data_IF_478513536577
#
_entry.id   IF_478513536577
#
_cell.length_a   1.000
_cell.length_b   1.000
_cell.length_c   1.000
_cell.angle_alpha   90.00
_cell.angle_beta   90.00
_cell.angle_gamma   90.00
#
_symmetry.space_group_name_H-M   'P 1'
#
loop_
_entity.id
_entity.type
_entity.pdbx_description
1 polymer ?
#
# COMPACT_ATOMS: atom_id res chain seq x y z
N UNK A 1 16.59 -3.92 -21.55
CA UNK A 1 16.16 -2.73 -20.90
C UNK A 1 16.42 -1.27 -21.92
N UNK A 2 15.58 -0.13 -20.99
CA UNK A 2 15.82 1.41 -21.78
C UNK A 2 16.09 2.35 -20.65
N UNK A 3 17.39 2.91 -20.36
CA UNK A 3 17.54 4.14 -19.30
C UNK A 3 16.18 4.94 -19.50
N UNK A 4 15.78 5.33 -20.14
CA UNK A 4 15.55 6.73 -20.44
C UNK A 4 13.90 6.49 -20.24
N UNK A 5 13.33 4.82 -20.42
CA UNK A 5 12.04 4.67 -19.92
C UNK A 5 11.93 4.58 -18.47
N UNK A 6 12.92 3.93 -17.22
CA UNK A 6 13.27 4.07 -15.76
C UNK A 6 13.30 5.35 -15.55
N UNK A 7 14.19 6.45 -16.19
CA UNK A 7 14.83 7.42 -15.69
C UNK A 7 13.13 8.93 -15.90
N UNK A 8 12.79 8.62 -16.99
CA UNK A 8 11.56 9.61 -17.23
C UNK A 8 10.10 8.85 -15.96
N UNK A 9 10.06 8.05 -15.89
CA UNK A 9 9.27 7.13 -14.71
C UNK A 9 9.59 8.13 -13.75
N UNK A 10 10.92 8.01 -12.98
CA UNK A 10 11.32 8.19 -11.60
C UNK A 10 11.29 9.67 -11.69
N UNK A 11 11.13 10.62 -12.53
CA UNK A 11 11.18 11.83 -12.80
C UNK A 11 9.52 12.54 -12.78
N UNK A 12 8.32 11.87 -13.32
CA UNK A 12 7.32 11.67 -13.69
C UNK A 12 5.91 11.48 -12.07
N UNK A 13 6.98 10.20 -11.67
CA UNK A 13 6.19 9.88 -10.45
C UNK A 13 6.47 10.92 -9.15
N UNK A 14 7.64 11.61 -9.06
CA UNK A 14 7.87 12.46 -8.03
C UNK A 14 7.24 13.84 -8.47
N UNK A 15 7.35 13.98 -10.12
CA UNK A 15 6.11 15.24 -10.27
C UNK A 15 4.91 15.25 -9.93
N UNK A 16 4.36 14.19 -10.31
CA UNK A 16 3.03 13.78 -9.67
C UNK A 16 2.73 13.87 -7.90
N UNK A 17 3.78 13.06 -7.49
CA UNK A 17 3.71 12.65 -6.03
C UNK A 17 3.55 13.91 -5.10
N UNK A 18 4.92 15.15 -5.71
CA UNK A 18 4.44 17.14 -5.41
C UNK A 18 3.39 17.51 -5.55
N UNK A 19 2.73 17.15 -7.09
CA UNK A 19 1.45 17.50 -7.37
C UNK A 19 0.11 17.59 -5.93
N UNK A 20 0.06 16.09 -6.13
CA UNK A 20 -0.76 15.23 -5.14
C UNK A 20 -0.44 15.93 -3.36
N UNK A 21 1.01 16.55 -3.10
CA UNK A 21 1.41 16.87 -1.79
C UNK A 21 1.65 15.31 -0.96
N UNK A 22 1.64 14.51 -1.64
CA UNK A 22 2.53 13.07 -1.03
C UNK A 22 3.95 13.76 -0.12
N UNK A 23 4.08 13.17 0.93
CA UNK A 23 5.25 13.08 1.94
C UNK A 23 6.25 12.91 1.39
N UNK A 24 7.51 13.57 1.22
CA UNK A 24 8.95 13.70 0.70
C UNK A 24 9.20 12.03 0.18
N UNK A 25 8.95 10.85 1.77
CA UNK A 25 9.28 10.15 2.00
C UNK A 25 9.43 8.88 1.14
N UNK A 26 8.00 9.57 0.19
CA UNK A 26 7.55 8.57 -1.14
C UNK A 26 8.30 8.75 -2.19
N UNK A 27 8.95 9.63 -2.36
CA UNK A 27 9.70 10.63 -3.92
C UNK A 27 11.05 10.41 -3.41
N UNK A 28 11.70 9.93 -4.82
CA UNK A 28 12.62 9.37 -5.06
C UNK A 28 14.21 10.75 -5.20
N UNK A 29 13.30 11.57 -5.27
CA UNK A 29 14.29 13.18 -5.54
C UNK A 29 14.90 13.40 -3.50
N UNK A 30 14.05 13.09 -2.55
CA UNK A 30 14.30 13.24 -1.56
C UNK A 30 15.42 12.38 -0.78
N UNK A 31 16.05 11.25 -1.82
CA UNK A 31 17.31 10.74 -1.70
C UNK A 31 17.11 9.32 -0.34
N UNK A 32 16.02 9.47 0.19
CA UNK A 32 15.55 8.12 0.97
C UNK A 32 15.46 6.98 -0.01
N UNK A 33 14.63 6.20 0.88
CA UNK A 33 14.49 4.97 0.27
C UNK A 33 13.21 4.58 -0.75
N UNK A 34 12.18 5.43 -0.38
CA UNK A 34 11.24 5.96 -1.09
C UNK A 34 10.94 6.08 -2.92
N UNK A 35 10.07 5.95 -3.28
CA UNK A 35 9.72 6.23 -4.98
C UNK A 35 8.41 5.68 -5.26
N UNK A 36 8.39 6.43 -6.25
CA UNK A 36 6.65 6.03 -7.27
C UNK A 36 6.93 5.08 -8.46
N UNK A 37 6.28 4.45 -8.66
CA UNK A 37 6.30 3.41 -9.70
C UNK A 37 4.92 3.57 -10.74
N UNK A 38 4.79 3.07 -11.95
CA UNK A 38 3.16 2.88 -12.77
C UNK A 38 3.17 1.53 -12.75
N UNK A 39 2.11 1.26 -12.68
CA UNK A 39 1.34 -0.20 -12.62
C UNK A 39 -0.06 0.10 -13.06
N UNK A 40 -0.06 -1.06 -13.88
CA UNK A 40 -1.33 -1.55 -14.98
C UNK A 40 -2.82 -1.08 -13.84
N UNK A 41 -2.84 -1.29 -13.16
CA UNK A 41 -3.84 -0.86 -12.57
C UNK A 41 -3.99 -0.80 -10.34
N UNK A 42 -4.85 -0.04 -10.29
CA UNK A 42 -5.01 -0.06 -8.95
C UNK A 42 -5.00 -1.53 -7.71
N UNK A 43 -5.61 -2.66 -8.71
CA UNK A 43 -5.94 -3.81 -7.86
C UNK A 43 -4.27 -4.52 -8.10
N UNK A 44 -3.66 -4.28 -9.05
CA UNK A 44 -1.99 -4.92 -9.06
C UNK A 44 -1.30 -3.76 -7.55
N UNK A 45 -1.52 -2.62 -7.96
CA UNK A 45 -0.89 -1.82 -6.55
C UNK A 45 -1.35 -2.58 -5.27
N UNK A 46 -2.59 -2.77 -5.13
CA UNK A 46 -2.85 -3.05 -3.82
C UNK A 46 -2.02 -4.59 -3.49
N UNK A 47 -2.03 -5.45 -4.59
CA UNK A 47 -1.50 -6.83 -4.24
C UNK A 47 -0.21 -6.78 -4.02
N UNK A 48 0.34 -5.59 -5.30
CA UNK A 48 1.92 -5.32 -4.95
C UNK A 48 2.36 -5.49 -3.41
N UNK A 49 1.45 -4.50 -2.42
CA UNK A 49 1.39 -3.65 -1.18
C UNK A 49 1.20 -4.86 -0.51
N UNK A 50 0.37 -5.86 -0.66
CA UNK A 50 -0.14 -6.86 0.36
C UNK A 50 0.91 -7.89 0.16
N UNK A 51 1.65 -8.31 -0.40
CA UNK A 51 2.54 -8.91 -0.87
C UNK A 51 4.03 -8.30 -0.22
N UNK A 52 4.48 -7.18 -0.23
CA UNK A 52 5.46 -6.46 0.04
C UNK A 52 4.90 -6.64 1.56
N UNK A 53 4.11 -6.25 2.26
CA UNK A 53 3.54 -6.41 3.72
C UNK A 53 3.57 -8.05 4.43
N UNK A 54 3.49 -8.99 3.44
CA UNK A 54 3.20 -10.48 3.73
C UNK A 54 4.85 -10.36 3.89
N UNK A 55 5.58 -9.64 2.79
CA UNK A 55 7.27 -10.56 3.10
C UNK A 55 7.96 -9.88 4.05
N UNK A 56 7.66 -8.45 4.62
CA UNK A 56 7.94 -7.55 5.98
C UNK A 56 7.83 -8.73 7.04
N UNK A 57 6.39 -9.05 7.01
CA UNK A 57 6.00 -9.61 7.95
C UNK A 57 6.48 -11.10 8.47
N UNK A 58 7.00 -11.92 7.19
CA UNK A 58 7.64 -13.13 7.70
C UNK A 58 8.89 -12.73 7.59
N UNK A 59 9.34 -12.10 7.49
CA UNK A 59 11.04 -11.49 7.85
C UNK A 59 10.77 -11.56 9.64
N UNK A 60 10.13 -10.75 9.75
CA UNK A 60 9.50 -10.21 11.11
C UNK A 60 9.73 -11.39 12.28
N UNK A 61 8.38 -12.16 11.97
CA UNK A 61 8.17 -12.82 12.65
C UNK A 61 9.27 -14.18 12.50
N UNK A 62 10.08 -14.53 11.76
CA UNK A 62 11.12 -15.49 11.18
C UNK A 62 12.65 -14.79 12.44
N UNK A 63 12.61 -13.80 12.48
CA UNK A 63 13.57 -13.46 13.18
C UNK A 63 13.38 -13.94 14.79
N UNK A 64 12.07 -13.35 14.95
CA UNK A 64 11.82 -13.55 16.55
C UNK A 64 11.66 -14.85 16.80
N UNK A 65 11.03 -15.62 15.60
CA UNK A 65 10.89 -17.30 15.76
C UNK A 65 11.29 -17.98 14.51
N UNK A 66 13.07 -18.57 14.65
CA UNK A 66 13.75 -18.63 14.13
C UNK A 66 13.51 -20.27 13.15
N UNK A 67 12.76 -20.73 14.35
CA UNK A 67 11.78 -22.14 14.10
C UNK A 67 10.97 -22.49 12.92
N UNK A 68 9.82 -21.25 13.03
CA UNK A 68 8.61 -21.32 12.41
C UNK A 68 8.87 -21.16 10.56
N UNK A 69 7.86 -22.06 10.17
CA UNK A 69 8.52 -22.12 8.83
C UNK A 69 7.44 -20.99 8.51
N UNK A 70 7.35 -20.81 6.66
CA UNK A 70 5.94 -20.01 6.06
C UNK A 70 5.00 -20.62 6.22
N UNK A 71 5.02 -22.09 6.03
CA UNK A 71 3.40 -23.07 5.97
C UNK A 71 2.83 -22.82 7.11
N UNK A 72 3.53 -22.44 8.23
CA UNK A 72 3.06 -22.07 9.59
C UNK A 72 2.52 -20.23 10.15
N UNK A 73 3.40 -19.50 9.24
CA UNK A 73 2.95 -18.67 9.62
C UNK A 73 2.49 -17.67 8.17
N UNK A 74 2.10 -18.32 7.28
CA UNK A 74 1.35 -17.67 6.06
C UNK A 74 -0.41 -18.06 6.70
N UNK A 75 -0.68 -19.02 6.86
CA UNK A 75 -2.51 -19.20 7.54
C UNK A 75 -2.78 -18.29 8.37
N UNK A 76 -1.60 -17.81 9.54
CA UNK A 76 -2.23 -17.24 10.79
C UNK A 76 -2.58 -15.72 10.13
N UNK A 77 -1.59 -15.26 8.94
CA UNK A 77 -1.37 -13.82 8.44
C UNK A 77 -2.75 -13.19 8.39
N UNK A 78 -3.49 -11.82 8.97
CA UNK A 78 -4.56 -11.44 8.99
C UNK A 78 -4.55 -9.95 8.49
N UNK A 79 -5.62 -9.62 7.21
CA UNK A 79 -5.12 -7.98 7.05
C UNK A 79 -6.80 -7.70 7.17
N UNK A 80 -7.08 -6.49 7.00
CA UNK A 80 -8.14 -5.38 7.26
C UNK A 80 -8.43 -4.20 6.31
N UNK A 81 -10.12 -4.28 5.99
CA UNK A 81 -10.67 -3.34 5.13
C UNK A 81 -11.65 -2.69 5.63
N UNK A 82 -12.04 -1.50 5.13
CA UNK A 82 -13.50 -1.62 5.06
C UNK A 82 -14.53 -2.08 4.47
N UNK A 83 -15.52 -2.72 5.08
CA UNK A 83 -16.38 -3.48 3.92
C UNK A 83 -16.86 -2.80 3.07
N UNK A 84 -16.63 -1.66 2.72
CA UNK A 84 -17.00 -1.00 1.27
C UNK A 84 -15.60 -0.39 0.20
N UNK A 85 -14.53 -0.98 0.83
CA UNK A 85 -13.46 -0.68 -0.07
C UNK A 85 -13.95 -1.82 -1.38
N UNK A 86 -13.02 -1.38 -2.40
CA UNK A 86 -13.01 -1.98 -3.56
C UNK A 86 -13.01 -3.51 -3.40
N UNK A 87 -13.22 -4.72 -4.50
CA UNK A 87 -13.54 -5.94 -4.46
C UNK A 87 -12.16 -6.34 -4.72
N UNK A 88 -10.88 -5.39 -5.43
CA UNK A 88 -9.82 -5.52 -5.51
C UNK A 88 -8.76 -6.07 -4.48
N UNK A 89 -9.18 -5.35 -3.34
CA UNK A 89 -8.73 -5.53 -1.63
C UNK A 89 -9.12 -7.55 -1.73
N UNK A 90 -10.09 -7.46 -1.71
CA UNK A 90 -10.72 -8.97 -1.26
C UNK A 90 -9.98 -9.86 -2.30
N UNK A 91 -9.68 -9.56 -3.95
CA UNK A 91 -9.26 -10.12 -4.48
C UNK A 91 -7.42 -10.13 -4.52
N UNK A 92 -7.10 -9.15 -3.77
CA UNK A 92 -5.39 -9.40 -3.17
C UNK A 92 -5.00 -10.30 -1.90
N UNK A 93 -6.26 -10.91 -1.76
CA UNK A 93 -6.50 -11.65 0.01
C UNK A 93 -6.26 -13.02 -0.98
N UNK A 94 -7.11 -12.86 -1.60
CA UNK A 94 -7.34 -14.52 -2.33
C UNK A 94 -6.31 -14.98 -3.05
N UNK A 95 -5.40 -14.01 -4.24
CA UNK A 95 -3.91 -14.05 -4.76
C UNK A 95 -3.00 -13.90 -4.15
N UNK A 96 -2.83 -13.28 -2.67
CA UNK A 96 -1.89 -13.59 -1.86
C UNK A 96 -2.02 -14.62 -0.57
N UNK A 97 -3.15 -15.35 -1.10
CA UNK A 97 -3.22 -16.80 0.01
C UNK A 97 -3.31 -16.19 1.63
N UNK A 98 -3.75 -14.87 1.71
CA UNK A 98 -4.05 -14.58 3.00
C UNK A 98 -5.01 -14.63 3.46
N UNK A 99 -5.60 -14.10 4.68
CA UNK A 99 -7.03 -13.78 5.36
C UNK A 99 -7.40 -12.47 5.59
N UNK A 100 -8.60 -11.83 4.91
CA UNK A 100 -8.70 -10.45 4.84
C UNK A 100 -10.05 -10.44 5.21
N UNK A 101 -10.37 -9.42 6.69
CA UNK A 101 -11.47 -8.93 7.03
C UNK A 101 -11.97 -7.73 6.99
N UNK A 102 -13.29 -8.14 6.11
CA UNK A 102 -14.27 -6.59 5.93
C UNK A 102 -14.31 -5.97 7.09
N UNK A 103 -13.98 -5.14 7.98
CA UNK A 103 -14.17 -4.68 8.93
C UNK A 103 -15.90 -3.63 8.70
N UNK A 104 -16.63 -3.64 9.66
CA UNK A 104 -17.96 -2.29 9.43
C UNK A 104 -17.48 -1.42 9.59
N UNK A 105 -17.96 -0.02 8.92
CA UNK A 105 -17.58 1.26 8.75
C UNK A 105 -18.47 1.54 9.66
N UNK A 106 -18.49 2.91 10.48
CA UNK A 106 -19.16 3.84 10.91
C UNK A 106 -20.71 4.49 10.30
N UNK A 107 -21.34 4.74 10.68
CA UNK A 107 -22.66 5.78 10.31
C UNK A 107 -22.85 6.69 9.22
N UNK A 108 -21.52 7.04 9.01
CA UNK A 108 -21.03 8.06 7.80
C UNK A 108 -20.33 7.05 6.73
N UNK A 109 -20.20 5.81 6.99
CA UNK A 109 -19.66 4.38 5.87
C UNK A 109 -18.12 4.96 6.07
N UNK A 110 -17.33 5.55 7.22
CA UNK A 110 -16.31 5.78 7.51
C UNK A 110 -15.48 4.44 8.22
N UNK A 111 -14.20 3.94 7.81
CA UNK A 111 -13.34 2.69 8.73
C UNK A 111 -12.75 3.85 9.83
N UNK A 112 -12.99 2.92 10.55
CA UNK A 112 -11.98 4.06 12.21
C UNK A 112 -11.13 3.09 12.43
N UNK A 113 -10.29 4.19 13.55
CA UNK A 113 -9.26 3.45 13.71
C UNK A 113 -9.64 2.46 15.23
N UNK A 114 -10.16 2.60 15.92
CA UNK A 114 -10.91 1.79 17.26
C UNK A 114 -11.69 0.55 16.34
N UNK A 115 -12.01 0.67 15.22
CA UNK A 115 -12.89 -0.77 15.09
C UNK A 115 -11.54 -1.81 14.06
N UNK A 116 -10.49 -0.98 13.67
CA UNK A 116 -9.59 -1.91 13.83
C UNK A 116 -8.82 -1.85 14.67
N UNK A 117 -8.36 -1.17 15.77
CA UNK A 117 -7.61 -1.80 16.92
C UNK A 117 -8.26 -2.93 17.69
N UNK A 118 -9.67 -2.77 17.79
CA UNK A 118 -10.40 -4.08 18.28
C UNK A 118 -10.36 -5.54 17.99
N UNK A 119 -10.39 -5.43 16.27
CA UNK A 119 -10.35 -6.34 15.17
C UNK A 119 -9.30 -7.10 15.54
N UNK A 120 -7.84 -6.01 15.49
CA UNK A 120 -6.68 -6.65 15.62
C UNK A 120 -6.14 -7.37 17.07
N UNK A 121 -6.85 -6.91 17.96
CA UNK A 121 -6.83 -7.09 19.42
C UNK A 121 -7.41 -8.58 19.38
N UNK A 122 -8.55 -8.93 18.92
CA UNK A 122 -9.42 -10.14 19.17
C UNK A 122 -8.73 -11.07 18.24
N UNK A 123 -8.50 -10.82 17.00
CA UNK A 123 -7.41 -11.51 16.15
C UNK A 123 -5.98 -12.05 16.79
N UNK A 124 -5.50 -11.34 17.52
CA UNK A 124 -3.96 -11.19 18.18
C UNK A 124 -4.53 -12.65 19.41
N UNK A 125 -5.67 -12.29 19.81
CA UNK A 125 -5.96 -13.75 21.13
C UNK A 125 -6.62 -14.54 20.50
N UNK A 126 -6.75 -14.97 18.87
CA UNK A 126 -7.11 -16.36 18.31
C UNK A 126 -5.72 -16.56 18.39
N UNK A 127 -4.13 -16.43 18.45
CA UNK A 127 -2.79 -16.84 17.95
C UNK A 127 -2.73 -16.05 16.44
N UNK A 128 -3.30 -14.84 15.81
CA UNK A 128 -3.56 -14.96 14.44
C UNK A 128 -2.48 -13.39 14.59
N UNK A 129 -1.86 -13.39 13.23
CA UNK A 129 -0.89 -11.96 13.09
C UNK A 129 -1.35 -10.97 12.37
N UNK A 130 -2.42 -10.22 12.55
CA UNK A 130 -2.45 -8.55 11.92
C UNK A 130 -1.32 -7.90 11.01
N UNK A 131 -1.54 -7.87 10.33
CA UNK A 131 -0.09 -7.71 9.02
C UNK A 131 -0.51 -6.24 8.05
N UNK A 132 -0.99 -6.00 7.73
CA UNK A 132 -1.68 -5.41 6.69
C UNK A 132 -2.90 -4.20 6.73
N UNK A 133 -3.42 -3.30 6.62
CA UNK A 133 -4.80 -2.62 6.19
C UNK A 133 -4.87 -1.71 5.15
N UNK A 134 -5.33 -2.11 4.69
CA UNK A 134 -5.83 -0.91 3.44
C UNK A 134 -6.91 0.32 4.16
N UNK A 135 -6.86 1.13 3.72
CA UNK A 135 -7.62 2.45 4.30
C UNK A 135 -8.09 2.92 2.72
N UNK A 136 -9.07 3.19 2.19
CA UNK A 136 -10.04 3.49 1.18
C UNK A 136 -9.80 5.53 1.33
N UNK A 137 -9.75 6.06 0.61
CA UNK A 137 -9.99 7.59 0.43
C UNK A 137 -10.68 7.73 -1.25
N UNK A 138 -12.39 7.67 -0.93
CA UNK A 138 -12.75 7.66 -2.15
C UNK A 138 -13.29 6.30 -2.15
N UNK A 139 -13.87 5.47 -1.47
CA UNK A 139 -14.70 4.52 -1.80
C UNK A 139 -15.69 4.25 -2.87
N UNK A 140 -15.82 3.04 -3.76
CA UNK A 140 -16.66 2.92 -5.39
C UNK A 140 -17.74 3.07 -5.11
N UNK A 141 -18.90 2.95 -3.74
CA UNK A 141 -20.21 2.77 -3.66
C UNK A 141 -20.18 4.52 -3.22
N UNK A 142 -19.72 5.11 -2.33
CA UNK A 142 -20.37 6.72 -2.23
C UNK A 142 -19.35 7.53 -2.11
N UNK A 143 -18.02 7.18 -2.74
CA UNK A 143 -16.70 8.01 -2.24
C UNK A 143 -16.53 8.63 -0.78
N UNK A 144 -16.54 7.74 0.07
CA UNK A 144 -16.86 7.80 1.54
C UNK A 144 -14.88 7.96 1.79
N UNK A 145 -14.68 8.61 2.66
CA UNK A 145 -13.04 8.53 3.64
C UNK A 145 -13.05 7.94 4.56
N UNK A 146 -11.97 6.72 4.58
CA UNK A 146 -11.81 6.49 6.14
C UNK A 146 -11.25 7.12 6.58
N UNK A 147 -11.34 6.91 8.27
CA UNK A 147 -10.77 8.09 8.60
C UNK A 147 -9.02 7.74 9.22
N UNK A 148 -8.02 7.93 7.83
CA UNK A 148 -6.69 7.79 8.29
C UNK A 148 -5.99 8.36 8.89
N UNK A 149 -6.11 9.20 9.60
CA UNK A 149 -5.63 9.84 10.68
C UNK A 149 -5.45 8.80 12.14
N UNK A 150 -6.76 8.07 12.09
CA UNK A 150 -6.95 7.63 13.38
C UNK A 150 -6.44 6.29 13.04
N UNK A 151 -6.63 5.47 11.88
CA UNK A 151 -6.29 4.10 11.17
C UNK A 151 -4.71 4.04 11.28
N UNK A 152 -4.24 5.46 10.96
CA UNK A 152 -2.75 5.60 10.52
C UNK A 152 -1.45 5.29 12.09
N UNK A 153 -2.34 6.02 13.02
CA UNK A 153 -1.91 5.79 14.18
C UNK A 153 -1.79 4.26 14.58
N UNK A 154 -3.22 3.51 14.93
CA UNK A 154 -3.11 2.45 15.00
C UNK A 154 -2.55 1.27 14.23
N UNK A 155 -1.98 1.45 13.12
CA UNK A 155 -1.29 0.69 12.21
C UNK A 155 0.32 1.50 12.46
N UNK A 156 0.69 2.48 12.68
CA UNK A 156 2.27 2.55 13.49
C UNK A 156 3.01 2.20 14.62
N UNK A 157 1.86 2.37 15.77
CA UNK A 157 1.98 1.59 16.84
C UNK A 157 2.23 0.30 17.18
N UNK A 158 1.73 -0.72 16.12
CA UNK A 158 1.50 -2.04 16.01
C UNK A 158 2.59 -2.62 14.98
N UNK A 159 2.89 -1.32 14.07
CA UNK A 159 4.09 -1.93 12.80
C UNK A 159 3.48 -2.81 11.63
N UNK A 160 2.04 -2.40 11.96
CA UNK A 160 1.17 -3.23 10.57
C UNK A 160 1.44 -2.06 9.35
N UNK A 161 1.44 -2.97 8.36
CA UNK A 161 1.42 -2.13 6.70
C UNK A 161 0.36 -1.47 6.63
N UNK A 162 0.46 -0.15 6.16
CA UNK A 162 -1.19 0.53 5.58
C UNK A 162 -0.87 0.84 4.21
N UNK A 163 -1.62 0.66 3.48
CA UNK A 163 -1.52 1.20 2.10
C UNK A 163 -3.10 2.01 1.90
N UNK A 164 -2.72 2.93 1.37
CA UNK A 164 -3.81 4.13 1.38
C UNK A 164 -4.42 3.46 -0.65
N UNK A 165 -5.16 3.18 -0.73
CA UNK A 165 -5.74 2.99 -1.59
C UNK A 165 -7.00 4.74 -1.99
N UNK A 166 -6.57 5.54 -3.09
CA UNK A 166 -7.03 6.56 -3.20
C UNK A 166 -7.39 6.39 -5.37
N UNK A 167 -7.35 5.20 -5.47
CA UNK A 167 -8.00 4.88 -6.94
C UNK A 167 -8.61 6.25 -7.68
N UNK A 168 -9.87 6.54 -7.17
CA UNK A 168 -10.98 7.50 -7.81
C UNK A 168 -9.99 8.64 -7.22
N UNK A 169 -9.89 9.37 -5.40
CA UNK A 169 -10.27 10.36 -5.28
C UNK A 169 -9.09 10.98 -5.16
N UNK A 170 -7.57 10.49 -5.07
CA UNK A 170 -6.67 10.55 -5.55
C UNK A 170 -5.95 11.86 -6.47
N UNK A 171 -6.71 11.74 -7.85
CA UNK A 171 -6.83 12.98 -8.49
C UNK A 171 -7.63 14.36 -7.83
N UNK A 172 -7.95 14.46 -6.32
CA UNK A 172 -8.45 16.06 -6.01
C UNK A 172 -7.33 16.42 -5.11
N UNK A 173 -6.59 15.36 -4.86
CA UNK A 173 -5.37 16.12 -3.86
C UNK A 173 -4.38 17.20 -4.47
N UNK A 174 -4.59 17.06 -6.21
CA UNK A 174 -3.59 18.21 -6.91
C UNK A 174 -4.50 19.64 -6.59
N UNK A 175 -5.45 19.77 -5.84
CA UNK A 175 -5.89 20.78 -5.41
C UNK A 175 -5.54 20.54 -3.44
N UNK A 176 -4.98 21.76 -2.90
CA UNK A 176 -4.57 21.83 -1.86
C UNK A 176 -5.95 21.80 -0.93
N UNK A 177 -7.18 22.05 -1.04
CA UNK A 177 -8.24 22.74 -0.26
C UNK A 177 -9.00 21.44 -0.07
N UNK A 178 -8.56 20.10 -0.81
CA UNK A 178 -8.69 18.89 -0.33
C UNK A 178 -8.12 17.89 0.55
N UNK A 179 -6.56 18.15 0.48
CA UNK A 179 -5.46 17.95 1.07
C UNK A 179 -5.70 16.77 2.60
N UNK A 180 -6.95 18.03 3.64
CA UNK A 180 -7.40 17.38 4.45
C UNK A 180 -7.66 15.90 4.85
N UNK A 181 -7.99 15.57 3.62
CA UNK A 181 -9.10 14.47 3.28
C UNK A 181 -7.81 13.23 3.61
N UNK A 182 -6.42 13.54 3.37
CA UNK A 182 -5.32 12.53 3.28
C UNK A 182 -4.74 12.59 4.72
N UNK A 183 -4.81 13.52 5.33
CA UNK A 183 -4.42 13.38 6.99
C UNK A 183 -3.87 12.11 7.53
N UNK A 184 -2.90 12.33 7.64
CA UNK A 184 -2.89 10.85 8.37
C UNK A 184 -1.72 9.91 6.90
N UNK A 185 -1.71 10.20 6.15
CA UNK A 185 -0.38 9.47 4.75
C UNK A 185 0.77 9.42 5.63
N UNK A 186 1.55 10.30 6.09
CA UNK A 186 2.85 10.36 6.41
C UNK A 186 2.73 9.68 7.00
N UNK A 187 2.16 8.43 7.78
CA UNK A 187 2.73 7.16 8.82
C UNK A 187 1.92 5.80 7.54
N UNK A 188 1.82 6.17 6.37
CA UNK A 188 1.27 4.98 5.57
C UNK A 188 2.46 4.42 5.34
N UNK A 189 2.55 3.67 4.76
CA UNK A 189 3.67 2.73 3.80
C UNK A 189 3.60 2.49 2.68
N UNK A 190 2.31 2.49 2.04
CA UNK A 190 2.31 2.89 0.42
C UNK A 190 0.74 3.24 -0.04
N UNK A 191 0.67 4.17 -0.88
CA UNK A 191 -0.26 4.91 -1.89
C UNK A 191 -0.78 4.56 -3.07
N UNK A 192 -1.89 4.18 -3.39
CA UNK A 192 -1.95 4.28 -4.93
C UNK A 192 -2.87 5.61 -5.63
N UNK A 193 -3.28 6.06 -6.62
CA UNK A 193 -3.90 6.13 -7.62
C UNK A 193 -4.29 6.03 -8.65
N UNK A 194 -5.37 6.44 -9.71
CA UNK A 194 -5.38 6.02 -10.63
C UNK A 194 -5.59 7.87 -11.90
N UNK A 195 -4.59 7.96 -12.61
CA UNK A 195 -4.57 8.66 -13.21
C UNK A 195 -5.16 8.73 -14.40
N UNK A 196 -5.74 7.44 -14.51
CA UNK A 196 -6.65 7.54 -15.61
C UNK A 196 -7.94 7.49 -14.96
N UNK A 197 -8.15 7.47 -14.02
CA UNK A 197 -9.73 7.49 -13.48
C UNK A 197 -10.14 9.29 -13.58
N UNK A 198 -9.38 10.00 -13.34
CA UNK A 198 -10.04 11.41 -13.11
C UNK A 198 -8.88 12.66 -13.53
N UNK A 199 -8.01 12.22 -14.57
CA UNK A 199 -6.81 12.66 -14.23
C UNK A 199 -6.42 13.14 -15.62
N UNK A 200 -7.36 12.90 -17.02
CA UNK A 200 -7.52 12.73 -18.21
C UNK A 200 -6.44 12.49 -18.85
N UNK A 201 -6.01 10.56 -18.36
CA UNK A 201 -4.47 10.24 -18.30
C UNK A 201 -5.52 8.85 -19.14
N UNK A 202 -4.94 8.40 -20.09
CA UNK A 202 -5.43 7.12 -21.06
C UNK A 202 -5.22 5.81 -20.44
N UNK A 203 -6.38 5.22 -19.94
CA UNK A 203 -6.12 3.42 -19.38
C UNK A 203 -5.12 2.89 -20.48
N UNK A 204 -3.81 2.34 -19.74
CA UNK A 204 -3.61 1.92 -18.69
C UNK A 204 -2.71 2.98 -17.86
N UNK A 205 -2.95 3.14 -16.19
CA UNK A 205 -1.96 4.13 -15.90
C UNK A 205 -2.37 4.27 -14.59
N UNK A 206 -1.80 3.42 -13.52
CA UNK A 206 -2.41 3.47 -12.22
C UNK A 206 -0.47 3.52 -11.38
N UNK A 207 -0.63 5.14 -10.62
CA UNK A 207 0.34 5.31 -9.77
C UNK A 207 0.20 4.76 -8.36
N UNK A 208 1.42 4.15 -8.08
CA UNK A 208 1.68 3.69 -6.39
C UNK A 208 3.44 4.21 -5.85
N UNK A 209 3.25 5.12 -4.96
CA UNK A 209 4.36 5.40 -4.43
C UNK A 209 4.39 3.79 -2.79
N UNK A 210 5.72 3.58 -2.36
CA UNK A 210 6.07 3.48 -1.08
C UNK A 210 7.40 3.85 -0.84
N UNK A 211 7.18 3.49 0.70
CA UNK A 211 8.24 4.41 1.27
C UNK A 211 9.58 3.43 1.45
N UNK A 212 9.18 2.16 1.24
CA UNK A 212 10.16 1.18 1.29
C UNK A 212 10.02 0.23 0.27
N UNK A 213 10.22 0.46 -1.04
CA UNK A 213 10.06 -0.25 -2.26
C UNK A 213 10.94 -1.93 -2.01
N UNK A 214 11.87 -1.73 -1.60
CA UNK A 214 13.16 -2.94 -1.54
C UNK A 214 11.97 -4.34 -0.64
N UNK A 215 11.07 -3.77 0.21
CA UNK A 215 10.03 -4.87 0.55
C UNK A 215 9.31 -6.09 -0.54
N UNK A 216 9.15 -5.07 -1.45
CA UNK A 216 8.38 -5.95 -3.01
C UNK A 216 9.50 -6.10 -3.97
N UNK A 217 10.60 -5.23 -3.91
CA UNK A 217 11.84 -5.69 -5.18
C UNK A 217 12.25 -7.23 -4.60
N UNK A 218 12.70 -7.15 -2.81
CA UNK A 218 13.36 -8.34 -2.37
C UNK A 218 12.68 -9.58 -2.32
N UNK A 219 11.25 -9.35 -2.16
CA UNK A 219 10.17 -11.00 -2.28
C UNK A 219 10.06 -11.35 -3.50
N UNK A 220 10.09 -10.27 -4.58
CA UNK A 220 10.31 -10.90 -5.92
C UNK A 220 11.26 -10.83 -6.46
N UNK A 221 12.70 -10.64 -6.50
CA UNK A 221 13.96 -10.58 -6.94
C UNK A 221 14.15 -12.07 -7.56
N UNK A 222 14.34 -12.02 -8.70
CA UNK A 222 14.80 -13.66 -9.72
C UNK A 222 15.76 -12.69 -10.14
N UNK A 223 17.37 -13.47 -9.93
CA UNK A 223 18.21 -13.19 -10.48
C UNK A 223 18.69 -13.99 -11.95
N UNK A 224 18.28 -14.43 -12.70
CA UNK A 224 18.69 -14.56 -13.87
C UNK A 224 19.80 -13.92 -14.81
N UNK A 225 20.82 -15.37 -15.04
CA UNK A 225 22.22 -14.59 -15.61
C UNK A 225 21.81 -13.48 -17.13
N UNK A 226 21.24 -13.89 -17.62
CA UNK A 226 20.39 -12.94 -18.68
C UNK A 226 19.46 -11.77 -18.54
N UNK A 227 19.40 -11.14 -17.34
CA UNK A 227 19.40 -9.97 -16.82
C UNK A 227 20.05 -9.25 -16.16
N UNK A 228 21.56 -9.85 -15.91
CA UNK A 228 22.57 -8.88 -15.15
C UNK A 228 23.10 -7.92 -16.24
N UNK A 229 23.11 -6.82 -15.47
CA UNK A 229 23.91 -5.63 -15.88
C UNK A 229 25.09 -4.85 -14.27
N UNK A 230 25.98 -4.52 -15.09
CA UNK A 230 26.56 -3.11 -14.33
C UNK A 230 25.84 -1.96 -13.43
N UNK A 231 24.90 -2.18 -13.06
CA UNK A 231 24.01 -1.33 -12.51
C UNK A 231 22.48 -1.76 -11.84
N UNK A 232 22.62 -3.20 -11.83
CA UNK A 232 21.74 -4.14 -11.04
C UNK A 232 21.36 -3.91 -9.54
N UNK A 233 20.64 -3.04 -9.02
CA UNK A 233 20.44 -2.30 -7.58
C UNK A 233 20.76 -1.10 -7.60
N UNK A 234 21.51 -0.57 -8.47
CA UNK A 234 21.30 1.12 -8.42
C UNK A 234 19.94 1.70 -8.80
N UNK A 235 19.39 2.19 -7.59
CA UNK A 235 18.55 3.21 -8.17
C UNK A 235 19.00 4.50 -8.92
N UNK A 236 18.04 5.36 -9.89
CA UNK A 236 18.84 6.08 -10.79
C UNK A 236 18.62 7.56 -9.69
#
# INVERSE_FOLDING_TARGET
>A
ASPACTELEVLMMDWLGQMLGLPDAFLARSGGTGGGVIQGTASEATLVALLGAKARTLQRVKKDHPECTDAEIIPKLVGYCNKQAHSSVERAGLLGGVRLRLLKPDAKRRLRGETVREAMEADRALGLIPFYVVATLGTTSSCTFDALDEISEVCNEQGIWLHVDAAYAGSVFVCPEYRYLMAGVERSDSFNFNPHKWMLVNFDCSAMWMKEPNWVVNAFNVDPLYLKHDQQGSAP
#
